data_IF_592199558774
#
_entry.id   IF_592199558774
#
_cell.length_a   1.000
_cell.length_b   1.000
_cell.length_c   1.000
_cell.angle_alpha   90.00
_cell.angle_beta   90.00
_cell.angle_gamma   90.00
#
_symmetry.space_group_name_H-M   'P 1'
#
loop_
_entity.id
_entity.type
_entity.pdbx_description
1 polymer ?
#
# COMPACT_ATOMS: atom_id res chain seq x y z
N UNK A 1 21.17 -5.20 -18.51
CA UNK A 1 20.72 -6.55 -17.79
C UNK A 1 21.09 -6.26 -16.39
N UNK A 2 20.24 -6.86 -15.97
CA UNK A 2 20.46 -6.28 -13.82
C UNK A 2 21.02 -7.88 -13.66
N UNK A 3 22.57 -7.83 -12.95
CA UNK A 3 22.95 -8.55 -13.12
C UNK A 3 22.42 -9.31 -11.42
N UNK A 4 21.80 -9.98 -11.15
CA UNK A 4 21.23 -10.39 -9.89
C UNK A 4 21.67 -11.94 -9.58
N UNK A 5 22.40 -12.36 -8.62
CA UNK A 5 22.94 -13.37 -8.24
C UNK A 5 21.75 -14.38 -7.74
N UNK A 6 20.43 -14.62 -8.56
CA UNK A 6 19.31 -15.37 -7.85
C UNK A 6 19.19 -16.55 -8.81
N UNK A 7 19.20 -17.63 -7.87
CA UNK A 7 18.92 -18.74 -8.65
C UNK A 7 17.61 -19.60 -8.68
N UNK A 8 16.87 -20.34 -9.14
CA UNK A 8 15.92 -21.06 -9.35
C UNK A 8 16.34 -22.27 -9.52
N UNK A 9 15.15 -23.44 -8.99
CA UNK A 9 15.30 -25.37 -9.27
C UNK A 9 14.10 -25.19 -10.89
N UNK A 10 14.66 -25.69 -12.14
CA UNK A 10 13.32 -26.27 -12.72
C UNK A 10 12.78 -27.82 -12.19
N UNK A 11 12.04 -28.12 -13.02
CA UNK A 11 11.31 -29.01 -12.61
C UNK A 11 12.16 -30.38 -12.40
N UNK A 12 12.93 -30.30 -12.89
CA UNK A 12 13.78 -31.72 -13.37
C UNK A 12 15.39 -31.59 -11.86
N UNK A 13 14.92 -30.40 -11.57
CA UNK A 13 16.07 -29.93 -10.67
C UNK A 13 17.41 -29.73 -10.99
N UNK A 14 17.60 -28.76 -11.84
CA UNK A 14 18.41 -28.06 -12.35
C UNK A 14 18.85 -26.96 -11.78
N UNK A 15 19.96 -26.41 -11.53
CA UNK A 15 20.17 -24.70 -10.88
C UNK A 15 20.05 -23.86 -11.81
N UNK A 16 19.02 -22.79 -12.23
CA UNK A 16 19.47 -21.76 -13.41
C UNK A 16 19.38 -20.84 -12.78
N UNK A 17 19.49 -19.28 -13.60
CA UNK A 17 19.42 -17.95 -12.80
C UNK A 17 17.87 -17.67 -13.22
N UNK A 18 17.53 -17.51 -11.73
CA UNK A 18 16.06 -16.94 -11.71
C UNK A 18 16.08 -15.23 -12.59
N UNK A 19 14.37 -15.58 -13.20
CA UNK A 19 14.43 -14.61 -14.32
C UNK A 19 13.35 -13.59 -13.07
N UNK A 20 13.57 -12.46 -13.97
CA UNK A 20 13.11 -11.05 -12.64
C UNK A 20 11.72 -11.19 -12.10
N UNK A 21 11.01 -11.82 -12.97
CA UNK A 21 9.62 -12.12 -13.05
C UNK A 21 9.51 -13.14 -11.37
N UNK A 22 10.09 -13.96 -11.51
CA UNK A 22 10.21 -15.40 -10.81
C UNK A 22 10.63 -14.57 -8.97
N UNK A 23 11.84 -13.80 -9.07
CA UNK A 23 11.90 -12.92 -8.34
C UNK A 23 11.02 -12.08 -7.81
N UNK A 24 10.13 -11.21 -8.43
CA UNK A 24 9.25 -10.31 -8.18
C UNK A 24 8.30 -11.05 -7.55
N UNK A 25 7.69 -12.21 -7.73
CA UNK A 25 6.87 -12.88 -7.35
C UNK A 25 7.12 -13.59 -6.02
N UNK A 26 8.06 -14.39 -5.72
CA UNK A 26 8.94 -14.36 -4.56
C UNK A 26 8.76 -13.13 -3.42
N UNK A 27 9.39 -12.15 -4.02
CA UNK A 27 9.40 -11.48 -2.66
C UNK A 27 7.89 -10.63 -2.51
N UNK A 28 7.01 -10.72 -3.39
CA UNK A 28 5.59 -10.32 -3.58
C UNK A 28 5.01 -11.82 -2.23
N UNK A 29 5.45 -12.60 -2.12
CA UNK A 29 4.76 -14.36 -1.38
C UNK A 29 5.66 -13.60 -0.46
N UNK A 30 6.66 -13.40 -0.41
CA UNK A 30 7.55 -13.09 1.66
C UNK A 30 6.83 -12.24 2.08
N UNK A 31 6.39 -11.05 0.93
CA UNK A 31 6.31 -9.29 1.89
C UNK A 31 4.81 -9.65 2.11
N UNK A 32 3.92 -10.52 1.07
CA UNK A 32 2.52 -10.56 1.55
C UNK A 32 2.22 -11.38 3.01
N UNK A 33 3.46 -12.40 3.62
CA UNK A 33 3.31 -12.55 5.03
C UNK A 33 3.24 -11.59 6.05
N UNK A 34 4.09 -10.19 5.67
CA UNK A 34 4.12 -9.29 6.48
C UNK A 34 2.58 -8.55 6.51
N UNK A 35 1.79 -8.57 5.57
CA UNK A 35 0.52 -7.57 5.39
C UNK A 35 -0.60 -8.43 5.77
N UNK A 36 -0.16 -9.87 6.00
CA UNK A 36 -1.38 -10.95 6.40
C UNK A 36 -2.17 -10.80 7.41
N UNK A 37 -3.37 -10.92 6.82
CA UNK A 37 -4.72 -11.25 8.31
C UNK A 37 -3.82 -11.13 9.53
N UNK A 38 -3.86 -10.45 10.79
CA UNK A 38 -3.35 -11.06 11.87
C UNK A 38 -1.65 -10.38 12.34
N UNK A 39 -1.40 -9.85 11.16
CA UNK A 39 -0.11 -9.56 11.59
C UNK A 39 0.02 -8.05 12.03
N UNK A 40 1.04 -7.82 12.64
CA UNK A 40 0.84 -6.04 13.27
C UNK A 40 2.05 -5.32 12.59
N UNK A 41 1.40 -4.16 11.95
CA UNK A 41 1.93 -3.31 11.11
C UNK A 41 2.44 -2.21 12.34
N UNK A 42 4.01 -2.27 12.39
CA UNK A 42 4.73 -1.77 13.71
C UNK A 42 5.28 -0.14 13.08
N UNK A 43 5.49 -0.20 12.15
CA UNK A 43 5.60 0.83 11.16
C UNK A 43 5.74 0.96 9.96
N UNK A 44 5.63 2.32 9.35
CA UNK A 44 5.34 2.41 7.88
C UNK A 44 6.29 2.11 7.59
N UNK A 45 7.34 1.78 7.64
CA UNK A 45 8.61 0.96 6.44
C UNK A 45 7.87 -0.13 6.14
N UNK A 46 7.48 -0.96 7.07
CA UNK A 46 6.64 -2.68 6.76
C UNK A 46 5.59 -2.63 5.74
N UNK A 47 4.80 -1.33 6.06
CA UNK A 47 3.34 -1.26 4.83
C UNK A 47 4.53 -0.57 3.43
N UNK A 48 5.14 0.55 3.79
CA UNK A 48 5.90 0.61 2.62
C UNK A 48 6.58 -0.70 1.81
N UNK A 49 7.61 -1.21 2.10
CA UNK A 49 7.96 -2.27 1.23
C UNK A 49 6.99 -3.52 0.79
N UNK A 50 5.93 -3.53 1.50
CA UNK A 50 5.14 -4.62 0.92
C UNK A 50 3.94 -4.11 -0.32
N UNK A 51 4.01 -2.52 -0.12
CA UNK A 51 2.89 -2.07 -0.86
C UNK A 51 3.87 -1.55 -2.23
N UNK A 52 5.47 -1.22 -2.56
CA UNK A 52 5.85 -0.84 -3.27
C UNK A 52 6.03 -2.26 -3.97
N UNK A 53 6.50 -3.39 -3.47
CA UNK A 53 6.42 -4.71 -4.65
C UNK A 53 5.28 -4.84 -5.25
N UNK A 54 4.09 -4.62 -4.72
CA UNK A 54 2.57 -4.70 -5.30
C UNK A 54 2.65 -3.41 -6.04
N UNK A 55 2.72 -2.64 -5.92
CA UNK A 55 1.95 -1.59 -6.72
C UNK A 55 3.25 -0.79 -7.58
N UNK A 56 4.59 -1.05 -7.22
CA UNK A 56 5.48 -0.54 -8.21
C UNK A 56 5.31 -0.50 -9.03
N UNK A 57 5.13 -1.79 -9.72
CA UNK A 57 5.16 -1.72 -11.20
C UNK A 57 4.31 -1.69 -12.04
N UNK A 58 3.15 -0.83 -11.46
CA UNK A 58 1.86 -0.65 -12.29
C UNK A 58 1.75 0.40 -12.97
N UNK A 59 1.14 0.90 -13.95
CA UNK A 59 1.67 2.29 -15.28
C UNK A 59 0.24 2.74 -14.71
N UNK A 60 -0.68 2.65 -13.98
CA UNK A 60 -1.65 2.85 -13.48
C UNK A 60 -1.98 3.50 -12.15
N UNK A 61 -2.27 4.61 -11.56
CA UNK A 61 -2.87 4.79 -10.15
C UNK A 61 -3.66 3.86 -9.74
N UNK A 62 -3.13 3.52 -8.36
CA UNK A 62 -4.28 2.41 -7.45
C UNK A 62 -3.95 2.85 -5.84
N UNK A 63 -5.90 3.72 -5.41
CA UNK A 63 -5.31 4.19 -3.96
C UNK A 63 -6.20 2.98 -3.54
N UNK A 64 -5.78 2.99 -2.02
CA UNK A 64 -6.86 1.50 -1.19
C UNK A 64 -6.01 1.66 0.58
N UNK A 65 -6.39 1.13 0.87
CA UNK A 65 -6.43 1.02 2.46
C UNK A 65 -6.13 -0.48 3.19
N UNK A 66 -5.14 -0.18 3.99
CA UNK A 66 -4.76 -1.18 4.90
C UNK A 66 -5.66 -1.11 5.99
N UNK A 67 -6.50 -2.06 6.45
CA UNK A 67 -7.40 -2.25 7.29
C UNK A 67 -6.85 -2.87 9.00
N UNK A 68 -6.89 -2.29 9.97
CA UNK A 68 -6.28 -2.21 11.14
C UNK A 68 -7.49 -2.40 12.08
N UNK A 69 -7.03 -3.72 13.17
CA UNK A 69 -7.65 -3.47 14.50
C UNK A 69 -7.16 -2.89 15.47
N UNK A 70 -8.03 -2.96 16.72
CA UNK A 70 -7.40 -1.78 17.67
C UNK A 70 -6.26 -2.27 18.46
N UNK A 71 -5.32 -2.97 18.29
CA UNK A 71 -3.67 -3.19 18.52
C UNK A 71 -2.90 -3.18 16.96
N UNK A 72 -3.22 -3.03 15.86
CA UNK A 72 -2.79 -2.34 14.98
C UNK A 72 -2.13 -3.67 14.11
N UNK A 73 -3.22 -4.79 14.09
CA UNK A 73 -2.75 -6.23 13.22
C UNK A 73 -3.69 -6.08 12.37
N UNK A 74 -3.23 -6.46 11.01
CA UNK A 74 -3.78 -6.16 9.50
C UNK A 74 -5.26 -7.19 9.66
N UNK A 75 -6.36 -6.49 9.23
CA UNK A 75 -7.80 -7.12 9.31
C UNK A 75 -7.91 -7.17 7.50
N UNK A 76 -7.07 -6.35 7.00
CA UNK A 76 -7.36 -6.89 5.24
C UNK A 76 -6.55 -5.54 4.55
N UNK A 77 -6.24 -5.81 3.18
CA UNK A 77 -5.25 -4.84 2.36
C UNK A 77 -5.85 -4.95 1.06
N UNK A 78 -7.25 -3.87 0.90
CA UNK A 78 -7.94 -3.47 -0.38
C UNK A 78 -7.59 -2.47 -1.41
N UNK A 79 -7.81 -2.24 -2.49
CA UNK A 79 -7.60 -1.47 -3.83
C UNK A 79 -9.38 -1.20 -3.35
N UNK A 80 -9.11 0.13 -3.89
CA UNK A 80 -10.56 0.93 -3.99
C UNK A 80 -11.32 1.20 -5.18
N UNK A 81 -10.03 2.16 -5.55
CA UNK A 81 -10.17 2.87 -6.72
C UNK A 81 -9.01 2.62 -8.29
N UNK A 82 -9.00 2.67 -8.99
CA UNK A 82 -8.08 2.66 -10.09
C UNK A 82 -8.24 3.94 -10.91
N UNK A 83 -7.12 5.11 -10.58
CA UNK A 83 -7.29 6.68 -11.81
C UNK A 83 -6.82 5.93 -12.86
N UNK A 84 -6.83 7.09 -13.99
CA UNK A 84 -6.13 6.76 -15.07
C UNK A 84 -4.41 8.01 -14.63
N UNK A 85 -3.99 7.84 -15.80
CA UNK A 85 -3.13 9.14 -15.81
C UNK A 85 -2.87 10.55 -14.85
N UNK A 86 -4.22 10.87 -15.50
CA UNK A 86 -5.18 11.70 -14.39
C UNK A 86 -5.03 12.14 -13.07
N UNK A 87 -5.09 10.36 -12.50
CA UNK A 87 -5.43 10.76 -11.31
C UNK A 87 -6.78 9.77 -10.53
N UNK A 88 -6.79 9.48 -9.61
CA UNK A 88 -8.25 8.41 -9.00
C UNK A 88 -9.39 9.38 -8.22
N UNK A 89 -10.41 9.38 -8.88
CA UNK A 89 -11.56 10.13 -7.81
C UNK A 89 -11.69 9.33 -6.54
N UNK A 90 -11.09 9.84 -5.56
CA UNK A 90 -11.15 8.92 -4.45
C UNK A 90 -12.82 9.81 -3.71
N UNK A 91 -13.38 8.76 -2.70
CA UNK A 91 -15.02 9.16 -2.46
C UNK A 91 -14.60 8.76 -1.31
N UNK A 92 -14.50 9.40 0.01
CA UNK A 92 -14.65 9.16 1.33
C UNK A 92 -15.91 8.56 2.17
N UNK A 93 -16.97 8.27 1.49
CA UNK A 93 -18.29 7.48 1.97
C UNK A 93 -17.61 5.63 1.57
N UNK A 94 -16.87 5.43 0.47
CA UNK A 94 -16.74 4.32 0.02
C UNK A 94 -15.62 3.37 0.93
N UNK A 95 -15.31 4.74 1.35
CA UNK A 95 -14.18 4.16 2.39
C UNK A 95 -14.66 3.99 3.87
N UNK A 96 -15.76 5.20 4.63
CA UNK A 96 -16.00 4.50 4.87
C UNK A 96 -16.97 3.25 5.52
N UNK A 97 -17.40 3.09 4.37
CA UNK A 97 -18.51 1.77 3.91
C UNK A 97 -17.29 0.85 3.94
N UNK A 98 -16.14 0.81 4.09
CA UNK A 98 -15.50 -0.36 4.16
C UNK A 98 -15.38 -0.88 5.06
N UNK A 99 -14.19 0.25 5.70
CA UNK A 99 -14.21 0.75 7.42
C UNK A 99 -14.78 0.13 8.19
N UNK A 100 -16.51 0.13 7.82
CA UNK A 100 -17.47 -0.51 8.98
C UNK A 100 -17.54 -1.84 8.44
N UNK A 101 -17.74 -2.04 7.53
CA UNK A 101 -18.34 -3.58 6.69
C UNK A 101 -16.92 -4.65 7.41
N UNK A 102 -15.76 -4.26 7.76
CA UNK A 102 -14.80 -4.82 8.31
C UNK A 102 -14.54 -4.66 9.53
N UNK A 103 -15.48 -3.33 10.64
CA UNK A 103 -14.98 -3.47 11.97
C UNK A 103 -13.92 -2.78 12.17
N UNK A 104 -12.83 -1.99 10.82
CA UNK A 104 -11.80 -1.41 11.24
C UNK A 104 -11.77 -0.33 12.14
N UNK A 105 -10.75 -0.76 13.41
CA UNK A 105 -10.43 0.40 14.15
C UNK A 105 -9.73 1.82 14.01
N UNK A 106 -8.88 1.45 12.95
CA UNK A 106 -8.28 2.08 12.19
C UNK A 106 -7.44 1.85 10.80
N UNK A 107 -7.13 2.61 9.96
CA UNK A 107 -6.60 2.35 8.55
C UNK A 107 -5.27 2.80 8.36
N UNK A 108 -4.54 2.32 7.27
CA UNK A 108 -3.79 3.24 6.53
C UNK A 108 -4.19 3.39 5.35
N UNK A 109 -4.10 4.78 4.69
CA UNK A 109 -4.21 4.89 3.17
C UNK A 109 -2.57 4.90 2.21
N UNK A 110 -3.13 4.57 1.11
CA UNK A 110 -1.97 4.31 0.37
C UNK A 110 -2.21 4.60 -1.18
N UNK A 111 -1.43 5.01 -1.95
CA UNK A 111 -1.43 4.85 -3.40
C UNK A 111 -0.47 5.00 -4.02
N UNK A 112 -0.22 4.71 -5.21
CA UNK A 112 0.92 4.67 -5.74
C UNK A 112 0.95 5.50 -6.93
N UNK A 113 2.09 7.03 -7.58
CA UNK A 113 2.42 7.64 -8.21
C UNK A 113 3.64 6.51 -9.20
N UNK A 114 2.53 6.58 -10.67
CA UNK A 114 3.69 6.34 -11.89
C UNK A 114 4.09 6.59 -12.66
N UNK A 115 4.40 8.24 -12.21
CA UNK A 115 5.16 8.88 -12.79
C UNK A 115 6.58 8.90 -12.31
N UNK A 116 7.17 8.17 -11.08
CA UNK A 116 7.87 8.17 -9.83
C UNK A 116 8.25 9.04 -9.60
N UNK A 117 7.29 10.35 -9.00
CA UNK A 117 7.60 11.53 -8.22
C UNK A 117 7.25 11.21 -7.30
N UNK A 118 7.97 11.42 -6.12
CA UNK A 118 7.41 11.07 -4.80
C UNK A 118 7.27 12.35 -3.82
N UNK A 119 6.20 13.31 -4.61
CA UNK A 119 5.96 14.39 -3.72
C UNK A 119 4.33 14.31 -3.34
N UNK A 120 3.85 15.04 -2.11
CA UNK A 120 2.68 14.80 -1.86
C UNK A 120 1.96 15.92 -3.25
N UNK A 121 0.93 15.57 -3.52
CA UNK A 121 0.18 16.92 -4.35
C UNK A 121 -0.94 17.71 -3.12
N UNK A 122 -1.42 18.74 -3.31
CA UNK A 122 -2.43 19.29 -2.59
C UNK A 122 -3.72 18.70 -2.66
N UNK A 123 -3.62 17.78 -4.09
CA UNK A 123 -5.05 17.15 -3.89
C UNK A 123 -5.08 16.02 -2.86
N UNK A 124 -3.89 15.56 -2.98
CA UNK A 124 -3.84 14.10 -1.52
C UNK A 124 -3.53 14.72 -0.21
N UNK A 125 -2.96 16.15 0.27
CA UNK A 125 -3.43 16.57 1.10
C UNK A 125 -4.68 17.22 1.56
N UNK A 126 -5.61 17.70 0.54
CA UNK A 126 -6.89 17.73 0.80
C UNK A 126 -7.79 16.36 1.10
N UNK A 127 -7.39 15.35 0.04
CA UNK A 127 -8.25 13.92 0.29
C UNK A 127 -8.07 13.52 1.56
N UNK A 128 -6.55 13.17 1.97
CA UNK A 128 -6.41 13.19 3.50
C UNK A 128 -6.86 13.93 4.42
N UNK A 129 -7.09 15.16 4.80
CA UNK A 129 -8.13 15.75 5.88
C UNK A 129 -9.48 15.30 5.45
N UNK A 130 -10.18 15.06 4.50
CA UNK A 130 -11.46 15.07 4.23
C UNK A 130 -11.62 13.22 4.84
N UNK A 131 -11.26 12.47 4.43
CA UNK A 131 -11.37 11.00 4.61
C UNK A 131 -10.48 10.88 6.23
N UNK A 132 -9.68 11.62 7.02
CA UNK A 132 -9.49 11.63 8.25
C UNK A 132 -10.78 12.12 9.00
N UNK A 133 -11.51 13.60 8.78
CA UNK A 133 -12.60 13.72 9.36
C UNK A 133 -13.60 12.77 9.28
N UNK A 134 -13.85 11.93 8.18
CA UNK A 134 -15.10 11.30 7.57
C UNK A 134 -15.30 10.22 8.88
N UNK A 135 -13.97 9.31 8.99
CA UNK A 135 -13.56 8.29 9.44
C UNK A 135 -13.59 8.45 10.87
N UNK A 136 -13.23 9.91 11.58
CA UNK A 136 -13.53 10.42 13.10
C UNK A 136 -14.69 9.88 13.70
N UNK A 137 -16.00 10.47 12.81
CA UNK A 137 -17.34 10.61 12.93
C UNK A 137 -18.01 8.98 13.34
N UNK A 138 -16.88 7.95 12.68
CA UNK A 138 -17.36 6.64 12.90
C UNK A 138 -16.29 6.17 13.82
N UNK A 139 -15.62 6.79 14.72
CA UNK A 139 -14.46 6.31 15.60
C UNK A 139 -13.10 5.24 14.91
N UNK A 140 -12.90 5.56 14.00
CA UNK A 140 -11.84 5.07 12.42
C UNK A 140 -10.70 5.81 12.88
N UNK A 141 -9.62 5.42 13.05
CA UNK A 141 -8.54 6.33 13.37
C UNK A 141 -7.55 6.16 11.79
N UNK A 142 -7.38 7.09 11.05
CA UNK A 142 -6.31 7.44 9.82
C UNK A 142 -4.96 7.31 10.91
N UNK A 143 -4.22 6.40 10.71
CA UNK A 143 -3.33 6.41 11.13
C UNK A 143 -1.63 6.88 10.51
N UNK A 144 -1.54 6.58 8.91
CA UNK A 144 -0.97 6.79 7.72
C UNK A 144 -1.26 6.81 6.08
N UNK A 145 -1.34 7.70 5.92
CA UNK A 145 -0.67 8.06 4.45
C UNK A 145 -0.15 7.79 3.52
N UNK A 146 0.23 6.58 3.08
CA UNK A 146 1.80 6.33 2.34
C UNK A 146 1.56 6.35 0.97
N UNK A 147 2.63 7.34 -0.01
CA UNK A 147 2.65 7.06 -1.25
C UNK A 147 3.74 6.97 -1.87
N UNK A 148 3.40 5.87 -2.72
CA UNK A 148 4.88 5.32 -3.46
C UNK A 148 4.77 5.91 -4.57
N UNK A 149 6.40 5.97 -5.03
CA UNK A 149 6.68 6.73 -5.97
C UNK A 149 8.14 6.05 -6.35
N UNK A 150 8.49 5.60 -7.51
CA UNK A 150 9.54 4.85 -8.26
C UNK A 150 9.71 4.08 -7.18
N UNK A 151 11.21 4.68 -6.21
CA UNK A 151 11.49 3.58 -4.96
C UNK A 151 11.41 4.14 -3.91
N UNK A 152 10.68 4.89 -3.68
CA UNK A 152 10.47 6.06 -2.57
C UNK A 152 9.19 5.72 -1.86
N UNK A 153 9.01 5.92 -0.70
CA UNK A 153 8.04 5.75 0.08
C UNK A 153 7.64 7.71 0.54
N UNK A 154 6.93 8.01 0.94
CA UNK A 154 6.43 9.25 1.67
C UNK A 154 5.26 8.96 2.53
N UNK A 155 5.38 9.19 3.56
CA UNK A 155 4.44 8.90 5.15
C UNK A 155 4.38 10.64 4.85
N UNK A 156 3.09 10.83 5.23
CA UNK A 156 2.54 11.72 5.76
C UNK A 156 2.14 12.11 7.12
N UNK A 157 2.78 11.07 7.94
CA UNK A 157 1.97 10.66 9.39
C UNK A 157 3.97 11.08 9.90
N UNK A 158 4.76 10.89 8.84
CA UNK A 158 6.22 10.91 9.47
C UNK A 158 6.84 12.14 9.24
N UNK A 159 5.91 13.22 7.74
CA UNK A 159 6.30 14.41 7.32
C UNK A 159 4.93 15.51 8.51
N UNK A 160 4.33 15.10 9.16
CA UNK A 160 3.48 15.92 10.00
C UNK A 160 2.09 16.74 9.51
N UNK A 161 1.70 15.74 8.47
CA UNK A 161 0.69 16.10 7.49
C UNK A 161 -0.63 15.47 7.67
N UNK A 162 -0.91 14.75 8.79
CA UNK A 162 -2.02 14.41 9.30
C UNK A 162 -2.65 14.46 10.68
#
# INVERSE_FOLDING_TARGET
MSNHNLYTLTADGAVVPALSEQILMAARQVLAHRVRRGASLQSPQKAGEYLMVRLGHLDYEVFGLILLDKRHRVIECVDLFRGTIDGASVHPREIVKIALQKSAAACIMYHNHPSGVADQSQADELITARVKEALALIDVRLVDHLVLAGSSVLSFAQRGLL
#
